data_IF_033958164418
#
_entry.id   IF_033958164418
#
_cell.length_a   1.000
_cell.length_b   1.000
_cell.length_c   1.000
_cell.angle_alpha   90.00
_cell.angle_beta   90.00
_cell.angle_gamma   90.00
#
_symmetry.space_group_name_H-M   'P 1'
#
loop_
_entity.id
_entity.type
_entity.pdbx_description
1 polymer ?
#
# COMPACT_ATOMS: atom_id res chain seq x y z
N UNK A 1 31.51 -13.23 -6.75
CA UNK A 1 31.07 -11.53 -7.03
C UNK A 1 29.73 -12.11 -5.67
N UNK A 2 29.13 -10.84 -5.48
CA UNK A 2 28.15 -10.71 -4.07
C UNK A 2 27.10 -9.96 -4.60
N UNK A 3 26.21 -10.30 -4.16
CA UNK A 3 24.59 -9.84 -3.96
C UNK A 3 23.89 -9.43 -3.03
N UNK A 4 23.47 -8.35 -2.93
CA UNK A 4 22.29 -7.91 -1.60
C UNK A 4 21.40 -8.07 -2.42
N UNK A 5 20.13 -8.68 -1.93
CA UNK A 5 18.71 -9.25 -1.92
C UNK A 5 17.87 -8.95 -1.52
N UNK A 6 16.85 -8.35 -1.81
CA UNK A 6 15.59 -8.53 -0.81
C UNK A 6 14.83 -9.17 -1.57
N UNK A 7 14.12 -10.16 -1.26
CA UNK A 7 13.13 -12.07 -1.33
C UNK A 7 11.60 -11.26 -1.14
N UNK A 8 10.90 -11.58 -1.73
CA UNK A 8 9.44 -11.30 -1.47
C UNK A 8 8.19 -11.88 -2.38
N UNK A 9 7.23 -12.60 -1.56
CA UNK A 9 6.24 -13.13 -2.35
C UNK A 9 4.88 -12.05 -2.70
N UNK A 10 3.88 -12.45 -3.20
CA UNK A 10 2.68 -12.17 -3.48
C UNK A 10 2.01 -13.38 -3.75
N UNK A 11 0.63 -13.68 -2.84
CA UNK A 11 0.34 -14.83 -2.33
C UNK A 11 -0.94 -14.67 -2.25
N UNK A 12 -1.71 -15.56 -3.71
CA UNK A 12 -2.64 -15.19 -3.15
C UNK A 12 -4.23 -16.50 -3.14
N UNK A 13 -4.68 -16.33 -2.11
CA UNK A 13 -6.11 -17.27 -2.36
C UNK A 13 -7.15 -16.34 -2.54
N UNK A 14 -8.52 -17.60 -2.62
CA UNK A 14 -9.78 -17.32 -3.00
C UNK A 14 -10.32 -17.33 -1.64
N UNK A 15 -11.01 -16.41 -0.97
CA UNK A 15 -12.36 -16.18 -0.57
C UNK A 15 -13.43 -17.21 -0.09
N UNK A 16 -13.92 -17.68 0.41
CA UNK A 16 -14.57 -18.64 1.25
C UNK A 16 -15.87 -17.78 0.98
N UNK A 17 -17.47 -18.47 0.50
CA UNK A 17 -18.46 -17.65 0.82
C UNK A 17 -18.79 -17.71 2.61
N UNK A 18 -18.22 -17.87 3.70
CA UNK A 18 -18.04 -17.52 4.90
C UNK A 18 -16.88 -16.64 5.35
N UNK A 19 -16.24 -16.39 4.04
CA UNK A 19 -15.10 -15.86 4.71
C UNK A 19 -14.49 -14.19 4.00
N UNK A 20 -15.89 -14.40 2.90
CA UNK A 20 -16.25 -12.77 2.54
C UNK A 20 -17.29 -11.87 3.43
N UNK A 21 -17.90 -12.52 3.63
CA UNK A 21 -19.12 -11.90 5.01
C UNK A 21 -17.87 -11.55 6.37
N UNK A 22 -17.35 -12.67 6.73
CA UNK A 22 -16.54 -12.47 8.06
C UNK A 22 -14.77 -11.46 7.96
N UNK A 23 -14.74 -11.25 6.88
CA UNK A 23 -13.87 -10.21 6.49
C UNK A 23 -14.46 -9.09 5.80
N UNK A 24 -15.74 -8.38 5.72
CA UNK A 24 -16.12 -7.33 5.46
C UNK A 24 -16.18 -7.31 6.77
N UNK A 25 -17.07 -7.67 7.49
CA UNK A 25 -17.94 -6.88 8.86
C UNK A 25 -16.08 -7.01 9.52
N UNK A 26 -16.51 -6.43 10.69
CA UNK A 26 -16.10 -5.95 12.35
C UNK A 26 -15.55 -7.62 12.86
N UNK A 27 -14.31 -8.07 12.71
CA UNK A 27 -13.97 -9.35 12.93
C UNK A 27 -13.27 -9.77 14.48
N UNK A 28 -13.30 -10.41 15.31
CA UNK A 28 -12.02 -10.43 16.63
C UNK A 28 -11.02 -10.81 15.73
N UNK A 29 -10.79 -11.30 14.62
CA UNK A 29 -9.34 -11.74 14.49
C UNK A 29 -9.15 -10.53 13.69
N UNK A 30 -9.41 -10.21 13.08
CA UNK A 30 -8.23 -8.78 12.15
C UNK A 30 -9.59 -7.06 12.47
N UNK A 31 -8.28 -6.34 12.45
CA UNK A 31 -9.01 -4.65 12.27
C UNK A 31 -9.09 -4.52 10.49
N UNK A 32 -10.39 -3.91 10.46
CA UNK A 32 -9.89 -3.43 8.87
C UNK A 32 -9.49 -2.01 8.55
N UNK A 33 -8.98 -2.05 7.81
CA UNK A 33 -7.91 -0.81 7.69
C UNK A 33 -8.45 -0.15 6.43
N UNK A 34 -7.99 0.98 5.97
CA UNK A 34 -8.55 1.51 4.37
C UNK A 34 -7.73 1.77 3.79
N UNK A 35 -7.40 1.91 2.20
CA UNK A 35 -6.36 0.68 0.99
C UNK A 35 -5.28 2.21 0.77
N UNK A 36 -5.53 3.03 1.90
CA UNK A 36 -4.66 4.76 0.95
C UNK A 36 -3.45 4.48 1.09
N UNK A 37 -2.41 4.05 2.14
CA UNK A 37 -1.20 3.32 1.63
C UNK A 37 -0.88 2.69 0.69
N UNK A 38 -1.79 1.36 0.33
CA UNK A 38 -1.09 0.74 -0.49
C UNK A 38 -1.21 1.64 -1.93
N UNK A 39 -2.33 1.97 -1.85
CA UNK A 39 -2.85 2.86 -3.29
C UNK A 39 -1.82 3.65 -3.68
N UNK A 40 -1.28 4.62 -2.61
CA UNK A 40 0.09 5.30 -2.77
C UNK A 40 0.94 4.60 -3.80
N UNK A 41 1.10 3.02 -3.27
CA UNK A 41 2.35 2.31 -3.55
C UNK A 41 2.22 1.88 -5.30
N UNK A 42 1.03 2.35 -5.62
CA UNK A 42 0.78 1.83 -7.32
C UNK A 42 1.42 2.92 -8.37
N UNK A 43 1.84 4.46 -7.68
CA UNK A 43 2.35 5.56 -8.35
C UNK A 43 1.05 6.33 -8.70
N UNK A 44 1.69 7.51 -8.91
CA UNK A 44 0.87 8.77 -9.99
C UNK A 44 -0.56 8.87 -9.51
N UNK A 45 -1.07 9.13 -8.18
CA UNK A 45 -2.55 9.40 -7.64
C UNK A 45 -3.24 8.61 -8.06
N UNK A 46 -3.60 6.83 -7.97
CA UNK A 46 -4.51 6.63 -8.95
C UNK A 46 -5.76 6.51 -8.34
N UNK A 47 -6.04 7.08 -9.65
CA UNK A 47 -7.83 7.14 -9.85
C UNK A 47 -8.46 5.08 -9.80
N UNK A 48 -9.07 4.64 -9.02
CA UNK A 48 -9.37 3.30 -8.33
C UNK A 48 -10.87 3.24 -8.35
N UNK A 49 -11.65 2.56 -8.96
CA UNK A 49 -12.92 2.52 -9.03
C UNK A 49 -13.65 1.63 -7.77
N UNK A 50 -12.55 0.69 -7.40
CA UNK A 50 -12.24 -0.03 -6.03
C UNK A 50 -11.00 0.19 -5.51
N UNK A 51 -11.31 -0.48 -4.02
CA UNK A 51 -9.90 -0.43 -3.31
C UNK A 51 -9.81 -1.69 -2.55
N UNK A 52 -8.66 -2.45 -2.18
CA UNK A 52 -8.60 -3.11 -1.45
C UNK A 52 -8.72 -2.84 0.24
N UNK A 53 -9.19 -3.67 0.96
CA UNK A 53 -8.72 -3.10 2.65
C UNK A 53 -7.76 -4.10 3.40
N UNK A 54 -7.21 -3.36 4.36
CA UNK A 54 -6.24 -4.29 4.93
C UNK A 54 -6.72 -4.76 5.78
N UNK A 55 -5.94 -5.94 6.16
CA UNK A 55 -6.62 -6.89 7.26
C UNK A 55 -5.46 -6.58 8.05
N UNK A 56 -5.45 -5.71 9.74
CA UNK A 56 -4.81 -5.84 10.41
C UNK A 56 -5.41 -7.00 11.64
N UNK A 57 -3.72 -8.13 11.34
CA UNK A 57 -4.00 -8.90 13.21
C UNK A 57 -4.22 -8.19 13.85
N UNK A 58 -5.26 -9.87 14.79
CA UNK A 58 -5.50 -8.83 16.61
C UNK A 58 -4.75 -9.61 17.26
N UNK A 59 -5.16 -9.42 18.47
CA UNK A 59 -4.45 -10.51 19.48
C UNK A 59 -4.57 -12.01 19.39
N UNK A 60 -6.20 -12.35 18.96
CA UNK A 60 -6.96 -13.49 18.70
C UNK A 60 -6.88 -14.34 17.38
N UNK A 61 -5.80 -13.49 16.56
CA UNK A 61 -5.40 -14.23 15.13
C UNK A 61 -3.62 -14.46 15.54
N UNK A 62 -3.34 -13.79 16.62
CA UNK A 62 -1.83 -14.27 16.68
C UNK A 62 -2.24 -15.64 17.67
N UNK A 63 -2.90 -15.77 18.62
CA UNK A 63 -3.12 -16.61 19.68
C UNK A 63 -3.22 -17.79 18.97
N UNK A 64 -4.15 -17.76 17.66
CA UNK A 64 -4.72 -18.99 17.16
C UNK A 64 -3.80 -19.85 15.88
N UNK A 65 -2.92 -18.84 15.95
CA UNK A 65 -1.28 -19.17 15.34
C UNK A 65 -0.18 -20.06 16.44
N UNK A 66 -0.57 -19.71 17.85
CA UNK A 66 0.93 -19.53 18.65
C UNK A 66 1.52 -21.01 18.48
N UNK A 67 0.79 -22.21 18.07
CA UNK A 67 1.46 -23.52 17.85
C UNK A 67 2.15 -23.45 16.83
N UNK A 68 2.01 -23.08 15.42
CA UNK A 68 2.16 -23.06 14.67
C UNK A 68 4.25 -22.31 14.38
N UNK A 69 3.52 -21.15 15.27
CA UNK A 69 4.42 -20.26 15.92
C UNK A 69 5.54 -20.88 16.55
N UNK A 70 5.60 -21.74 17.93
CA UNK A 70 6.14 -21.88 18.41
C UNK A 70 6.90 -23.35 17.35
N UNK A 71 6.53 -23.89 16.42
CA UNK A 71 7.08 -25.12 15.83
C UNK A 71 8.06 -24.59 14.74
N UNK A 72 7.95 -22.84 14.08
CA UNK A 72 8.61 -22.66 13.46
C UNK A 72 10.18 -21.64 14.04
N UNK A 73 10.14 -21.82 15.20
CA UNK A 73 10.83 -20.86 16.25
C UNK A 73 10.79 -19.73 15.95
N UNK A 74 9.68 -19.04 15.73
CA UNK A 74 8.90 -17.33 15.33
C UNK A 74 8.84 -16.64 16.80
N UNK A 75 10.02 -15.97 16.51
CA UNK A 75 10.60 -14.96 17.40
C UNK A 75 9.58 -13.52 16.88
N UNK A 76 8.73 -12.94 18.00
CA UNK A 76 7.98 -11.81 17.80
C UNK A 76 6.16 -11.98 17.99
N UNK A 77 5.84 -10.97 18.52
CA UNK A 77 4.48 -10.49 19.11
C UNK A 77 3.55 -10.48 17.91
N UNK A 78 4.24 -9.64 16.24
CA UNK A 78 3.45 -9.50 15.45
C UNK A 78 4.08 -10.45 14.03
N UNK A 79 2.85 -9.67 12.85
CA UNK A 79 3.51 -10.28 11.44
C UNK A 79 4.85 -9.72 10.97
N UNK A 80 5.50 -9.31 11.69
CA UNK A 80 7.10 -9.14 11.73
C UNK A 80 7.72 -10.04 12.57
N UNK A 81 8.32 -11.47 12.19
CA UNK A 81 8.96 -12.29 12.69
C UNK A 81 9.94 -12.58 12.45
N UNK A 82 11.07 -13.68 12.89
CA UNK A 82 12.28 -13.86 12.64
C UNK A 82 12.52 -15.75 12.47
N UNK A 83 12.87 -16.16 11.46
CA UNK A 83 12.81 -17.55 10.65
C UNK A 83 14.42 -17.67 9.84
N UNK A 84 14.93 -18.67 10.74
CA UNK A 84 16.27 -19.51 10.08
C UNK A 84 16.07 -19.81 8.72
N UNK A 85 16.88 -19.64 7.76
CA UNK A 85 17.05 -19.54 5.65
C UNK A 85 17.82 -20.52 5.77
N UNK A 86 17.86 -22.06 5.74
CA UNK A 86 18.80 -22.61 5.71
C UNK A 86 19.99 -22.27 4.14
N UNK A 87 19.35 -21.51 3.58
CA UNK A 87 20.02 -21.82 1.86
C UNK A 87 21.65 -21.11 2.38
N UNK A 88 20.85 -19.83 3.49
CA UNK A 88 21.87 -18.63 3.83
C UNK A 88 22.68 -18.50 5.18
N UNK A 89 22.16 -19.92 5.73
CA UNK A 89 22.57 -19.89 7.16
C UNK A 89 22.34 -18.63 7.92
N UNK A 90 20.60 -18.00 7.83
CA UNK A 90 21.02 -16.66 8.31
C UNK A 90 19.40 -16.65 9.26
N UNK A 91 19.37 -15.91 10.37
CA UNK A 91 18.35 -15.71 11.07
C UNK A 91 17.46 -14.43 10.21
N UNK A 92 16.59 -14.22 9.64
CA UNK A 92 16.08 -13.36 8.45
C UNK A 92 14.65 -12.55 8.95
N UNK A 93 14.18 -11.42 9.34
CA UNK A 93 13.44 -10.70 9.74
C UNK A 93 12.23 -11.29 7.95
N UNK A 94 10.72 -11.62 8.48
CA UNK A 94 9.88 -11.58 7.47
C UNK A 94 9.08 -10.83 7.66
N UNK A 95 8.10 -9.79 7.07
CA UNK A 95 7.36 -9.23 7.59
C UNK A 95 5.88 -9.80 6.75
N UNK A 96 5.03 -10.05 7.08
CA UNK A 96 3.46 -10.54 6.44
C UNK A 96 2.39 -9.21 6.63
N UNK A 97 1.99 -8.82 5.43
CA UNK A 97 1.13 -7.62 5.13
C UNK A 97 -0.49 -8.31 4.40
N UNK A 98 -1.46 -8.30 4.80
CA UNK A 98 -2.64 -8.63 4.60
C UNK A 98 -3.54 -8.23 3.27
N UNK A 99 -3.95 -7.87 2.00
CA UNK A 99 -5.07 -7.46 1.40
C UNK A 99 -6.10 -8.01 1.14
N UNK A 100 -7.33 -7.62 1.47
CA UNK A 100 -8.61 -8.26 0.70
C UNK A 100 -9.19 -7.57 -0.31
N UNK A 101 -9.67 -8.26 -1.34
CA UNK A 101 -10.24 -7.79 -2.77
C UNK A 101 -11.67 -9.00 -2.54
N UNK A 102 -12.26 -8.36 -3.84
CA UNK A 102 -13.57 -8.79 -3.97
C UNK A 102 -13.53 -10.19 -3.55
N UNK A 103 -12.94 -11.12 -4.09
CA UNK A 103 -12.97 -12.25 -4.65
C UNK A 103 -11.68 -12.61 -3.80
N UNK A 104 -10.94 -12.73 -3.35
CA UNK A 104 -9.25 -13.22 -2.53
C UNK A 104 -9.01 -12.10 -2.12
N UNK A 105 -7.83 -12.90 -1.23
CA UNK A 105 -6.65 -12.71 0.03
C UNK A 105 -5.55 -12.51 -1.36
N UNK A 106 -4.46 -11.32 -0.77
CA UNK A 106 -3.31 -11.35 -0.72
C UNK A 106 -2.56 -11.22 0.75
N UNK A 107 -1.75 -12.15 0.74
CA UNK A 107 -0.68 -11.91 1.45
C UNK A 107 0.83 -11.66 0.27
N UNK A 108 1.36 -10.47 1.22
CA UNK A 108 2.38 -9.92 1.08
C UNK A 108 3.67 -9.90 1.92
N UNK A 109 4.26 -11.53 1.49
CA UNK A 109 5.33 -11.69 2.63
C UNK A 109 6.95 -10.81 1.75
N UNK A 110 7.72 -10.22 2.90
CA UNK A 110 8.76 -9.61 2.53
C UNK A 110 9.98 -10.04 3.60
N UNK A 111 11.05 -10.42 3.34
CA UNK A 111 12.28 -10.94 3.92
C UNK A 111 13.19 -9.53 3.53
N UNK A 112 13.64 -9.39 4.96
CA UNK A 112 14.43 -8.61 5.10
C UNK A 112 15.92 -8.47 3.94
N UNK A 113 16.56 -7.56 3.60
CA UNK A 113 17.53 -7.86 2.69
C UNK A 113 19.13 -8.68 3.38
N UNK A 114 19.54 -9.31 2.41
CA UNK A 114 20.74 -10.22 2.90
C UNK A 114 21.83 -10.75 2.21
N UNK A 115 22.64 -11.17 1.82
CA UNK A 115 23.59 -11.39 1.08
C UNK A 115 24.06 -12.64 0.56
N UNK A 116 24.09 -12.99 -0.79
CA UNK A 116 24.14 -14.35 -1.66
C UNK A 116 25.71 -13.77 -2.31
N UNK A 117 26.40 -15.33 -2.57
CA UNK A 117 27.48 -15.49 -3.35
C UNK A 117 26.98 -15.08 -5.50
N UNK A 118 26.33 -15.67 -5.23
CA UNK A 118 25.79 -16.10 -7.04
C UNK A 118 24.10 -16.02 -7.34
N UNK A 119 23.63 -15.45 -8.18
CA UNK A 119 22.33 -15.72 -8.61
C UNK A 119 21.85 -16.83 -8.71
N UNK A 120 22.42 -17.87 -8.74
CA UNK A 120 21.94 -19.10 -8.76
C UNK A 120 21.43 -19.36 -7.10
N UNK A 121 21.61 -19.08 -6.35
CA UNK A 121 21.18 -19.64 -4.52
C UNK A 121 19.88 -18.62 -4.95
N UNK A 122 19.76 -17.25 -5.78
CA UNK A 122 18.29 -16.55 -5.53
C UNK A 122 17.02 -17.46 -6.53
N UNK A 123 17.81 -18.19 -7.22
CA UNK A 123 16.76 -18.91 -8.14
C UNK A 123 15.94 -20.04 -7.23
N UNK A 124 16.96 -21.00 -6.47
CA UNK A 124 16.36 -21.66 -5.40
C UNK A 124 16.01 -20.59 -4.19
N UNK A 125 15.97 -19.73 -3.66
CA UNK A 125 15.45 -19.04 -2.67
C UNK A 125 13.96 -18.71 -3.24
N UNK A 126 13.94 -18.30 -4.35
CA UNK A 126 12.77 -17.58 -5.00
C UNK A 126 10.91 -18.42 -5.28
N UNK A 127 11.84 -19.93 -4.77
CA UNK A 127 10.43 -20.90 -4.30
C UNK A 127 9.85 -20.57 -2.80
N UNK A 128 9.00 -20.30 -2.68
CA UNK A 128 8.85 -19.83 -1.19
C UNK A 128 8.46 -21.55 -0.53
N UNK A 129 8.16 -22.33 -1.77
CA UNK A 129 7.57 -23.63 -1.52
C UNK A 129 9.17 -24.77 -1.15
N UNK A 130 10.48 -24.18 -1.76
CA UNK A 130 11.56 -24.00 -0.84
C UNK A 130 11.64 -24.05 0.65
N UNK A 131 11.14 -23.49 1.28
CA UNK A 131 10.89 -22.87 2.32
C UNK A 131 9.82 -23.52 3.22
N UNK A 132 10.17 -25.17 3.74
CA UNK A 132 8.95 -25.78 3.94
C UNK A 132 8.23 -24.91 5.07
N UNK A 133 9.11 -24.46 6.03
CA UNK A 133 8.24 -24.46 7.32
C UNK A 133 7.40 -22.52 6.64
N UNK A 134 7.88 -21.97 6.19
CA UNK A 134 7.26 -20.42 5.87
C UNK A 134 6.31 -20.66 5.12
N UNK A 135 6.76 -21.18 4.10
CA UNK A 135 4.92 -21.70 3.41
C UNK A 135 4.04 -22.34 3.94
N UNK A 136 4.57 -23.29 4.98
CA UNK A 136 3.10 -23.43 5.80
C UNK A 136 2.34 -22.91 6.66
N UNK A 137 3.66 -21.94 7.46
CA UNK A 137 2.86 -20.56 8.19
C UNK A 137 2.39 -20.05 7.41
N UNK A 138 2.32 -19.19 6.04
CA UNK A 138 1.70 -18.56 5.13
C UNK A 138 0.61 -19.07 4.88
N UNK A 139 0.42 -20.44 4.52
CA UNK A 139 -0.79 -21.03 4.22
C UNK A 139 -1.64 -21.23 5.47
N UNK A 140 -1.20 -21.25 6.78
CA UNK A 140 -1.88 -21.58 7.92
C UNK A 140 -2.81 -20.08 8.09
N UNK A 141 -1.98 -18.83 7.79
CA UNK A 141 -2.03 -17.53 7.81
C UNK A 141 -3.35 -17.23 6.84
N UNK A 142 -2.91 -17.79 5.74
CA UNK A 142 -4.40 -17.67 3.96
C UNK A 142 -5.36 -18.85 4.89
N UNK A 143 -5.45 -19.34 5.33
CA UNK A 143 -6.73 -20.51 6.01
C UNK A 143 -7.29 -19.78 6.75
N UNK A 144 -6.79 -19.47 7.73
CA UNK A 144 -7.62 -18.20 9.07
C UNK A 144 -8.25 -17.02 8.00
N UNK A 145 -7.55 -16.16 6.87
CA UNK A 145 -8.12 -15.30 6.36
C UNK A 145 -9.15 -15.75 5.72
N UNK A 146 -8.37 -16.63 4.84
CA UNK A 146 -9.66 -16.76 3.52
C UNK A 146 -11.21 -17.71 4.29
N UNK A 147 -10.90 -17.96 5.75
CA UNK A 147 -12.83 -18.22 5.96
C UNK A 147 -12.87 -17.88 7.38
N UNK A 148 -12.16 -16.84 7.82
CA UNK A 148 -12.76 -15.99 8.94
C UNK A 148 -12.59 -16.89 10.16
N UNK A 149 -12.20 -18.09 10.38
CA UNK A 149 -12.16 -18.69 11.05
C UNK A 149 -10.71 -19.30 11.46
N UNK A 150 -10.42 -19.15 12.82
CA UNK A 150 -9.37 -19.47 13.69
C UNK A 150 -9.14 -20.66 13.79
N UNK A 151 -10.14 -21.97 13.59
CA UNK A 151 -9.78 -23.28 13.67
C UNK A 151 -9.07 -24.04 12.39
N UNK A 152 -9.33 -23.21 11.35
CA UNK A 152 -9.44 -24.03 9.62
C UNK A 152 -8.31 -23.26 9.24
N UNK A 153 -7.37 -24.48 9.38
CA UNK A 153 -5.51 -24.14 9.07
C UNK A 153 -5.14 -24.74 8.12
N UNK A 154 -5.91 -25.23 6.98
CA UNK A 154 -5.43 -25.76 5.81
C UNK A 154 -6.50 -25.19 4.90
N UNK A 155 -5.79 -24.62 3.88
CA UNK A 155 -6.57 -23.83 2.42
C UNK A 155 -7.50 -25.04 1.15
N UNK A 156 -8.20 -24.18 0.99
CA UNK A 156 -9.19 -25.59 0.09
C UNK A 156 -8.40 -25.56 -1.29
N UNK A 157 -7.49 -24.66 -1.90
CA UNK A 157 -7.17 -24.80 -3.00
C UNK A 157 -5.45 -24.55 -2.66
N UNK A 158 -4.57 -24.68 -3.75
CA UNK A 158 -2.93 -24.42 -3.36
C UNK A 158 -3.15 -22.99 -3.67
N UNK A 159 -2.93 -22.03 -3.31
CA UNK A 159 -2.22 -20.46 -3.46
C UNK A 159 -1.39 -20.59 -4.46
N UNK A 160 -1.82 -19.12 -5.77
CA UNK A 160 -0.81 -18.51 -6.62
C UNK A 160 0.05 -18.08 -6.02
N UNK A 161 1.27 -17.85 -6.47
CA UNK A 161 2.24 -17.07 -6.08
C UNK A 161 3.24 -16.53 -6.78
N UNK A 162 3.66 -15.23 -6.74
CA UNK A 162 4.08 -14.62 -7.45
C UNK A 162 5.93 -13.94 -6.52
N UNK A 163 6.75 -14.07 -7.35
CA UNK A 163 8.34 -13.65 -6.24
C UNK A 163 7.85 -12.23 -6.79
N UNK A 164 8.78 -11.70 -5.87
CA UNK A 164 8.75 -10.14 -6.15
C UNK A 164 10.36 -9.89 -5.36
N UNK A 165 11.56 -9.63 -5.90
CA UNK A 165 12.81 -9.91 -5.94
C UNK A 165 13.95 -8.42 -6.29
N UNK A 166 13.68 -8.07 -5.62
CA UNK A 166 15.26 -6.97 -5.56
C UNK A 166 16.62 -7.36 -5.77
N UNK A 167 17.42 -7.25 -6.62
CA UNK A 167 18.95 -7.91 -6.98
C UNK A 167 19.61 -6.13 -6.83
N UNK A 168 21.00 -6.25 -5.79
CA UNK A 168 22.00 -5.35 -5.71
C UNK A 168 23.17 -6.27 -6.09
N UNK A 169 23.90 -5.95 -7.22
CA UNK A 169 24.98 -6.15 -7.72
C UNK A 169 26.30 -5.49 -6.66
N UNK A 170 26.81 -6.11 -5.88
CA UNK A 170 28.19 -5.48 -5.12
C UNK A 170 29.66 -5.61 -5.60
N UNK A 171 29.38 -6.59 -6.50
CA UNK A 171 30.71 -6.98 -7.12
C UNK A 171 31.24 -6.51 -8.77
N UNK A 172 31.75 -7.11 -9.52
CA UNK A 172 31.57 -7.64 -11.06
C UNK A 172 30.37 -7.95 -11.68
N UNK A 173 29.97 -7.04 -12.94
CA UNK A 173 29.07 -7.59 -13.51
C UNK A 173 29.77 -8.69 -14.44
N UNK A 174 29.03 -9.74 -14.22
CA UNK A 174 29.25 -10.72 -15.35
C UNK A 174 28.63 -11.10 -16.77
N UNK A 175 29.33 -11.88 -18.02
CA UNK A 175 28.40 -11.74 -19.36
C UNK A 175 27.05 -11.91 -18.93
N UNK A 176 26.81 -13.20 -18.25
CA UNK A 176 25.59 -13.81 -18.73
C UNK A 176 24.54 -13.17 -17.63
N UNK A 177 24.60 -12.15 -16.82
CA UNK A 177 23.88 -11.87 -15.88
C UNK A 177 22.42 -10.69 -16.34
N UNK A 178 22.57 -11.05 -17.50
CA UNK A 178 20.61 -10.23 -18.27
C UNK A 178 20.21 -12.02 -18.35
N UNK A 179 20.28 -13.13 -18.43
CA UNK A 179 20.49 -14.32 -19.43
C UNK A 179 20.00 -14.50 -17.11
N UNK A 180 20.81 -14.86 -16.97
CA UNK A 180 20.14 -15.27 -15.42
C UNK A 180 19.41 -14.73 -14.67
N UNK A 181 19.05 -13.53 -14.75
CA UNK A 181 17.76 -12.40 -14.47
C UNK A 181 16.82 -12.85 -15.23
N UNK A 182 16.72 -13.36 -16.69
CA UNK A 182 15.69 -13.61 -16.98
C UNK A 182 15.10 -14.72 -16.65
N UNK A 183 16.03 -16.20 -16.09
CA UNK A 183 15.55 -17.40 -16.11
C UNK A 183 15.27 -17.20 -14.08
N UNK A 184 15.73 -16.12 -13.56
CA UNK A 184 15.19 -15.59 -11.87
C UNK A 184 13.40 -15.61 -11.99
N UNK A 185 13.33 -14.09 -13.10
CA UNK A 185 12.15 -13.67 -13.42
C UNK A 185 10.91 -14.97 -13.74
N UNK A 186 11.48 -15.98 -15.11
CA UNK A 186 10.38 -16.47 -15.69
C UNK A 186 10.52 -17.77 -15.07
N UNK A 187 11.44 -18.00 -14.02
CA UNK A 187 11.51 -19.48 -13.18
C UNK A 187 11.59 -20.84 -14.55
N UNK A 188 11.96 -20.06 -15.50
CA UNK A 188 12.55 -21.25 -16.08
C UNK A 188 14.07 -21.26 -16.98
N UNK A 189 14.88 -22.06 -16.69
CA UNK A 189 16.43 -22.40 -17.57
C UNK A 189 16.28 -22.45 -19.00
N UNK A 190 16.78 -21.04 -19.54
CA UNK A 190 16.50 -21.21 -20.55
C UNK A 190 17.87 -21.33 -22.10
N UNK A 191 17.60 -21.98 -22.61
CA UNK A 191 18.71 -22.48 -23.83
C UNK A 191 18.75 -21.50 -24.76
N UNK A 192 17.69 -20.68 -25.46
CA UNK A 192 17.24 -20.19 -26.79
C UNK A 192 17.85 -18.58 -25.98
N UNK A 193 18.78 -17.94 -26.61
CA UNK A 193 18.88 -16.20 -26.95
C UNK A 193 17.54 -15.58 -26.84
N UNK A 194 16.76 -16.20 -28.26
CA UNK A 194 15.42 -15.47 -28.58
C UNK A 194 14.35 -14.92 -27.13
N UNK A 195 14.25 -16.19 -26.39
CA UNK A 195 13.50 -15.53 -25.14
C UNK A 195 13.61 -15.15 -24.40
N UNK A 196 15.12 -14.35 -24.36
CA UNK A 196 15.58 -13.51 -23.40
C UNK A 196 16.14 -12.37 -24.04
N UNK A 197 15.49 -12.00 -25.30
CA UNK A 197 16.28 -11.02 -25.82
C UNK A 197 14.30 -10.66 -26.18
N UNK A 198 13.51 -11.32 -26.23
CA UNK A 198 11.83 -11.05 -26.17
C UNK A 198 11.87 -10.75 -24.81
N UNK A 199 12.11 -11.38 -23.68
CA UNK A 199 12.14 -10.89 -21.90
C UNK A 199 12.30 -9.30 -21.95
N UNK A 200 13.41 -9.27 -22.80
CA UNK A 200 14.53 -8.12 -22.33
C UNK A 200 14.01 -6.66 -23.48
N UNK A 201 13.20 -6.78 -24.62
CA UNK A 201 12.50 -5.84 -25.56
C UNK A 201 10.84 -5.80 -24.80
N UNK A 202 10.63 -6.71 -24.66
CA UNK A 202 8.69 -6.32 -23.53
C UNK A 202 9.07 -5.26 -22.58
N UNK A 203 10.46 -5.04 -21.76
CA UNK A 203 10.61 -4.65 -20.82
C UNK A 203 11.51 -3.25 -20.90
N UNK A 204 11.89 -3.22 -22.22
CA UNK A 204 12.76 -1.94 -22.66
C UNK A 204 12.30 -0.81 -21.84
N UNK A 205 10.74 -0.51 -22.32
CA UNK A 205 10.30 0.78 -21.75
C UNK A 205 9.99 1.25 -20.43
N UNK A 206 11.03 0.11 -19.35
CA UNK A 206 10.79 0.38 -17.58
C UNK A 206 12.34 0.60 -17.74
N UNK A 207 13.00 0.86 -18.48
CA UNK A 207 14.77 1.15 -18.13
C UNK A 207 14.52 2.53 -18.97
N UNK A 208 14.65 3.34 -17.49
CA UNK A 208 14.82 4.94 -17.36
C UNK A 208 16.72 4.89 -17.63
N UNK A 209 17.79 4.26 -17.03
CA UNK A 209 18.96 4.48 -16.74
C UNK A 209 19.87 3.01 -16.96
N UNK A 210 20.96 2.84 -16.30
CA UNK A 210 21.18 1.29 -16.34
C UNK A 210 21.03 0.52 -15.34
N UNK A 211 19.59 0.51 -14.30
CA UNK A 211 19.14 -0.16 -13.35
C UNK A 211 17.99 -1.09 -14.42
N UNK A 212 17.55 -2.01 -13.67
CA UNK A 212 16.33 -3.05 -14.33
C UNK A 212 15.32 -2.82 -13.85
N UNK A 213 14.35 -3.15 -14.21
CA UNK A 213 12.95 -3.26 -13.48
C UNK A 213 12.03 -4.21 -14.59
N UNK A 214 12.40 -5.76 -14.33
CA UNK A 214 11.25 -6.82 -15.42
C UNK A 214 9.95 -7.49 -14.57
N UNK A 215 8.88 -7.44 -15.71
CA UNK A 215 7.62 -7.86 -15.17
C UNK A 215 7.51 -9.17 -16.07
N UNK A 216 6.95 -9.55 -15.83
CA UNK A 216 6.35 -10.93 -16.67
C UNK A 216 5.09 -11.68 -15.61
N UNK A 217 4.45 -12.51 -16.32
CA UNK A 217 3.37 -12.99 -15.76
C UNK A 217 3.69 -13.76 -14.43
N UNK A 218 4.90 -14.31 -14.20
CA UNK A 218 5.69 -14.84 -13.29
C UNK A 218 5.65 -14.33 -12.04
N UNK A 219 6.29 -13.23 -12.21
CA UNK A 219 6.88 -12.21 -11.18
C UNK A 219 7.55 -10.93 -11.22
N UNK A 220 7.85 -9.81 -10.72
CA UNK A 220 8.65 -9.01 -10.51
C UNK A 220 9.80 -9.35 -10.21
N UNK A 221 10.98 -8.83 -10.97
CA UNK A 221 12.47 -8.38 -10.82
C UNK A 221 12.82 -7.26 -10.86
N UNK A 222 13.82 -6.18 -9.88
CA UNK A 222 14.62 -5.68 -10.00
C UNK A 222 15.96 -5.63 -9.78
N UNK A 223 17.10 -4.98 -10.74
CA UNK A 223 18.20 -5.47 -11.04
C UNK A 223 19.18 -4.07 -10.93
N UNK A 224 20.30 -3.74 -9.57
CA UNK A 224 20.51 -2.71 -9.52
C UNK A 224 22.35 -3.06 -9.84
N UNK A 225 22.70 -2.84 -10.79
CA UNK A 225 24.00 -2.97 -11.27
C UNK A 225 25.03 -2.43 -10.42
N UNK A 226 26.80 -2.59 -10.79
CA UNK A 226 27.75 -1.98 -9.73
C UNK A 226 28.10 -0.18 -10.11
N UNK A 227 28.22 0.03 -9.12
CA UNK A 227 28.16 1.65 -8.98
C UNK A 227 26.96 2.92 -8.75
N UNK A 228 26.66 2.25 -8.76
CA UNK A 228 25.05 2.93 -9.25
C UNK A 228 25.42 4.14 -8.63
N UNK A 229 24.28 5.19 -8.90
CA UNK A 229 24.17 6.79 -7.67
C UNK A 229 23.43 6.77 -6.66
N UNK A 230 23.07 7.33 -5.69
CA UNK A 230 21.54 7.45 -4.91
C UNK A 230 20.17 7.26 -5.60
N UNK A 231 20.51 8.54 -6.34
CA UNK A 231 19.10 8.52 -7.30
C UNK A 231 18.80 7.57 -8.53
N UNK A 232 19.90 6.54 -8.46
CA UNK A 232 19.27 5.60 -9.29
C UNK A 232 19.40 4.16 -8.57
N UNK A 233 19.75 4.48 -7.38
CA UNK A 233 19.08 3.27 -6.46
C UNK A 233 17.44 3.40 -5.63
N UNK A 234 17.83 5.15 -5.28
CA UNK A 234 16.14 5.07 -4.58
C UNK A 234 15.12 4.99 -5.99
N UNK A 235 15.46 5.73 -7.55
CA UNK A 235 14.20 5.61 -8.37
C UNK A 235 13.94 4.15 -8.69
N UNK A 236 15.08 3.29 -8.59
CA UNK A 236 14.89 2.11 -8.77
C UNK A 236 14.03 1.11 -8.07
N UNK A 237 14.30 1.51 -6.93
CA UNK A 237 13.20 0.81 -5.54
C UNK A 237 11.70 1.34 -5.66
N UNK A 238 11.81 2.91 -5.92
CA UNK A 238 10.19 3.20 -6.02
C UNK A 238 9.95 2.53 -7.30
N UNK A 239 10.39 2.52 -8.40
CA UNK A 239 9.71 1.85 -10.20
C UNK A 239 9.72 -0.11 -9.31
N UNK A 240 10.46 -0.25 -8.52
CA UNK A 240 10.31 -1.88 -8.38
C UNK A 240 9.07 -2.14 -7.36
N UNK A 241 8.77 -0.61 -5.86
CA UNK A 241 7.54 -1.04 -5.20
C UNK A 241 6.44 -0.91 -6.42
N UNK A 242 6.06 0.13 -7.10
CA UNK A 242 5.20 0.48 -8.37
C UNK A 242 5.01 -0.97 -8.65
N UNK A 243 6.05 -1.67 -9.73
CA UNK A 243 5.43 -2.87 -9.98
C UNK A 243 4.97 -3.67 -9.21
N UNK A 244 5.42 -4.41 -8.16
CA UNK A 244 5.44 -5.06 -7.07
C UNK A 244 3.50 -5.21 -6.68
N UNK A 245 3.55 -3.72 -6.21
CA UNK A 245 1.89 -3.45 -6.13
C UNK A 245 1.24 -3.62 -7.12
N UNK A 246 1.26 -2.89 -8.61
CA UNK A 246 0.46 -2.92 -9.70
C UNK A 246 0.37 -4.26 -10.04
N UNK A 247 1.17 -5.36 -10.06
CA UNK A 247 1.34 -6.66 -10.10
C UNK A 247 0.20 -7.64 -9.50
N UNK A 248 0.02 -6.86 -7.89
CA UNK A 248 -0.70 -7.53 -6.86
C UNK A 248 -2.23 -7.05 -7.12
N UNK A 249 -2.13 -5.65 -7.48
CA UNK A 249 -3.68 -5.23 -8.29
C UNK A 249 -4.43 -5.74 -9.58
N UNK A 250 -3.16 -6.15 -10.60
CA UNK A 250 -3.51 -6.72 -11.95
C UNK A 250 -4.31 -8.12 -11.44
N UNK A 251 -3.62 -9.43 -10.58
CA UNK A 251 -4.10 -10.14 -10.31
C UNK A 251 -5.42 -10.21 -9.32
N UNK A 252 -5.60 -9.33 -8.87
CA UNK A 252 -6.72 -9.17 -8.16
C UNK A 252 -8.05 -9.23 -9.11
N UNK A 253 -7.74 -7.72 -9.83
CA UNK A 253 -8.60 -7.77 -10.93
C UNK A 253 -9.17 -8.50 -11.99
N UNK A 254 -7.84 -9.11 -12.36
CA UNK A 254 -8.62 -10.66 -12.87
C UNK A 254 -9.52 -11.51 -12.47
N UNK A 255 -8.98 -12.25 -10.97
CA UNK A 255 -9.93 -12.84 -10.45
C UNK A 255 -10.99 -12.46 -10.30
N UNK A 256 -11.52 -11.24 -9.91
CA UNK A 256 -12.50 -10.48 -9.53
C UNK A 256 -13.68 -10.60 -10.67
N UNK A 257 -12.71 -9.84 -11.65
CA UNK A 257 -13.50 -9.88 -12.92
C UNK A 257 -13.94 -11.69 -14.02
N UNK A 258 -13.12 -12.85 -13.53
CA UNK A 258 -13.33 -14.19 -13.80
C UNK A 258 -14.43 -14.73 -12.72
N UNK A 259 -14.79 -14.17 -11.80
CA UNK A 259 -15.36 -14.75 -10.36
C UNK A 259 -16.80 -13.86 -10.59
N UNK A 260 -17.14 -12.75 -11.76
CA UNK A 260 -18.06 -11.63 -11.59
C UNK A 260 -18.49 -10.99 -10.16
N UNK A 261 -17.76 -10.67 -9.37
CA UNK A 261 -17.26 -9.90 -8.39
C UNK A 261 -17.66 -8.30 -8.65
N UNK A 262 -17.08 -8.12 -9.56
CA UNK A 262 -16.42 -6.92 -10.26
C UNK A 262 -17.42 -6.64 -11.70
N UNK A 263 -17.82 -5.59 -11.76
CA UNK A 263 -18.84 -4.87 -13.02
C UNK A 263 -17.60 -4.64 -14.00
N UNK A 264 -17.70 -4.99 -15.31
CA UNK A 264 -16.72 -4.75 -16.06
C UNK A 264 -16.64 -3.24 -16.54
N UNK A 265 -17.83 -2.75 -16.62
CA UNK A 265 -18.25 -1.11 -17.28
C UNK A 265 -17.36 -0.38 -15.73
N UNK A 266 -17.63 -0.74 -14.19
CA UNK A 266 -16.61 -0.24 -13.30
C UNK A 266 -15.33 0.04 -13.59
N UNK A 267 -14.47 -0.90 -14.32
CA UNK A 267 -13.00 -1.35 -14.19
C UNK A 267 -12.44 -0.99 -15.60
N UNK A 268 -13.52 -0.98 -16.83
CA UNK A 268 -13.07 -0.68 -17.99
C UNK A 268 -12.03 0.59 -18.44
N UNK A 269 -12.00 1.73 -17.32
CA UNK A 269 -11.72 2.84 -17.81
C UNK A 269 -9.79 2.88 -17.08
N UNK A 270 -9.86 1.81 -16.22
CA UNK A 270 -8.08 1.74 -15.56
C UNK A 270 -7.68 0.56 -16.89
N UNK A 271 -8.58 0.23 -16.85
CA UNK A 271 -8.13 -1.44 -17.88
C UNK A 271 -7.41 -0.69 -19.62
N UNK A 272 -8.29 -0.10 -20.00
CA UNK A 272 -8.20 0.42 -21.26
C UNK A 272 -7.64 1.67 -21.37
N UNK A 273 -7.26 2.88 -20.25
CA UNK A 273 -6.31 4.22 -20.35
C UNK A 273 -5.91 3.58 -19.11
N UNK A 274 -4.34 3.74 -19.47
CA UNK A 274 -3.61 3.86 -18.35
C UNK A 274 -3.25 5.19 -17.84
N UNK A 275 -3.46 5.93 -18.42
CA UNK A 275 -3.12 7.04 -18.11
C UNK A 275 -4.66 7.93 -17.45
N UNK A 276 -5.54 7.53 -17.69
CA UNK A 276 -6.73 7.68 -16.83
C UNK A 276 -6.73 7.05 -15.37
N UNK A 277 -5.89 5.97 -15.21
CA UNK A 277 -5.86 5.57 -13.96
C UNK A 277 -4.51 5.86 -13.28
N UNK A 278 -3.46 5.91 -13.79
CA UNK A 278 -1.85 6.70 -13.12
C UNK A 278 -1.84 7.83 -13.79
N UNK A 279 -2.32 9.44 -13.95
CA UNK A 279 -2.34 10.47 -14.14
C UNK A 279 -0.66 10.60 -14.07
N UNK A 280 -0.09 10.78 -13.00
CA UNK A 280 0.88 11.75 -12.59
C UNK A 280 2.36 10.58 -12.70
N UNK A 281 2.30 9.24 -13.25
CA UNK A 281 3.37 8.64 -13.04
C UNK A 281 3.65 7.70 -14.65
N UNK A 282 4.35 8.47 -15.40
CA UNK A 282 4.58 7.94 -16.69
C UNK A 282 4.80 6.35 -17.20
N UNK A 283 5.84 5.82 -15.78
CA UNK A 283 6.49 4.88 -15.54
C UNK A 283 5.54 3.59 -14.77
N UNK A 284 4.60 4.02 -14.17
CA UNK A 284 3.48 3.49 -13.66
C UNK A 284 2.29 3.06 -14.79
N UNK A 285 2.29 4.00 -15.33
CA UNK A 285 1.13 3.59 -16.51
C UNK A 285 2.40 2.96 -17.53
N UNK A 286 3.40 2.98 -17.98
CA UNK A 286 4.08 1.61 -18.74
C UNK A 286 3.81 0.46 -18.02
N UNK A 287 4.24 0.16 -17.37
CA UNK A 287 3.86 -1.02 -15.97
C UNK A 287 2.57 -1.69 -16.16
N UNK A 288 1.70 -0.76 -16.07
CA UNK A 288 0.51 -1.37 -15.94
C UNK A 288 0.03 -2.12 -17.67
N UNK A 289 0.32 -0.81 -18.50
CA UNK A 289 0.21 -1.63 -19.80
C UNK A 289 0.78 -2.94 -19.63
N UNK A 290 1.87 -3.13 -19.74
CA UNK A 290 2.20 -4.72 -19.52
C UNK A 290 1.46 -5.38 -18.54
N UNK A 291 1.20 -5.01 -17.54
CA UNK A 291 0.62 -6.16 -16.54
C UNK A 291 -0.65 -6.40 -17.16
N UNK A 292 -1.91 -5.29 -17.59
CA UNK A 292 -3.07 -5.59 -18.56
C UNK A 292 -2.46 -6.80 -19.69
N UNK A 293 -1.77 -6.89 -20.24
CA UNK A 293 -1.23 -7.84 -21.47
C UNK A 293 -0.46 -8.94 -20.80
N UNK A 294 0.27 -8.86 -20.26
CA UNK A 294 0.82 -10.38 -18.94
C UNK A 294 -0.56 -11.11 -18.80
N UNK A 295 -1.50 -10.53 -18.19
CA UNK A 295 -2.84 -10.99 -17.25
C UNK A 295 -3.66 -11.21 -18.18
N UNK A 296 -3.57 -11.14 -18.89
CA UNK A 296 -4.71 -10.67 -20.04
C UNK A 296 -6.26 -10.31 -19.83
N UNK A 297 -5.81 -9.21 -19.37
CA UNK A 297 -7.19 -8.54 -18.51
C UNK A 297 -7.92 -8.13 -19.57
N UNK A 298 -7.73 -7.88 -20.63
CA UNK A 298 -8.40 -7.20 -21.43
C UNK A 298 -9.49 -8.26 -21.88
N UNK A 299 -9.00 -9.56 -22.08
CA UNK A 299 -9.87 -10.51 -22.60
C UNK A 299 -10.67 -11.48 -21.63
N UNK A 300 -10.39 -10.79 -20.37
CA UNK A 300 -11.52 -11.55 -19.09
C UNK A 300 -12.71 -10.30 -19.38
N UNK A 301 -12.08 -9.19 -19.21
CA UNK A 301 -13.15 -8.61 -19.44
C UNK A 301 -14.42 -8.42 -20.83
N UNK A 302 -13.83 -8.62 -21.84
CA UNK A 302 -14.70 -8.45 -22.96
C UNK A 302 -15.36 -9.91 -22.90
N UNK A 303 -15.01 -10.89 -22.36
CA UNK A 303 -15.80 -12.30 -21.90
C UNK A 303 -16.64 -11.91 -21.46
N UNK A 304 -16.62 -11.23 -20.27
CA UNK A 304 -17.44 -10.84 -18.99
C UNK A 304 -18.51 -10.31 -19.80
N UNK A 305 -18.21 -9.40 -20.58
CA UNK A 305 -19.46 -7.87 -21.43
C UNK A 305 -19.81 -9.00 -22.18
N UNK A 306 -19.50 -10.14 -22.93
CA UNK A 306 -20.35 -10.94 -24.08
C UNK A 306 -21.10 -11.95 -23.13
N UNK A 307 -21.05 -12.18 -22.12
CA UNK A 307 -21.65 -13.13 -21.46
C UNK A 307 -23.35 -12.68 -20.70
N UNK A 308 -23.05 -10.92 -20.82
CA UNK A 308 -24.58 -10.07 -19.72
C UNK A 308 -24.35 -10.65 -18.46
N UNK A 309 -23.11 -11.14 -17.90
CA UNK A 309 -23.76 -11.33 -16.38
C UNK A 309 -23.80 -10.46 -15.89
N UNK A 310 -24.83 -10.44 -14.89
CA UNK A 310 -25.30 -9.27 -14.09
C UNK A 310 -24.53 -9.61 -12.65
N UNK A 311 -23.45 -8.84 -12.32
CA UNK A 311 -22.64 -9.11 -11.46
C UNK A 311 -23.79 -9.42 -9.68
N UNK A 312 -23.26 -10.32 -8.92
CA UNK A 312 -23.40 -10.61 -7.63
C UNK A 312 -23.65 -9.00 -7.19
N UNK A 313 -24.76 -8.06 -6.98
CA UNK A 313 -24.71 -7.00 -6.98
C UNK A 313 -23.59 -6.88 -5.41
N UNK A 314 -23.17 -6.00 -5.58
CA UNK A 314 -22.51 -4.94 -4.47
C UNK A 314 -23.03 -3.65 -4.43
N UNK A 315 -23.50 -3.27 -3.64
CA UNK A 315 -23.80 -1.39 -3.76
C UNK A 315 -22.78 -0.95 -3.83
N UNK A 316 -21.41 -0.59 -4.61
CA UNK A 316 -20.62 -0.16 -4.59
C UNK A 316 -21.24 1.41 -5.03
N UNK A 317 -21.43 2.44 -3.90
CA UNK A 317 -21.85 3.79 -3.76
C UNK A 317 -20.51 4.36 -4.86
N UNK A 318 -21.18 4.82 -6.38
CA UNK A 318 -20.43 5.27 -6.97
C UNK A 318 -21.63 6.64 -7.30
N UNK A 319 -21.14 7.74 -7.09
CA UNK A 319 -22.83 9.21 -7.10
C UNK A 319 -22.56 9.15 -8.43
N UNK A 320 -23.60 8.93 -8.79
CA UNK A 320 -24.47 9.22 -10.02
C UNK A 320 -26.07 10.47 -9.79
N UNK A 321 -25.69 11.48 -9.85
CA UNK A 321 -26.65 12.49 -9.56
C UNK A 321 -28.46 12.58 -10.86
N UNK A 322 -28.93 12.03 -10.88
CA UNK A 322 -30.54 12.20 -11.45
C UNK A 322 -31.47 11.95 -10.69
N UNK A 323 -32.73 13.35 -11.18
CA UNK A 323 -33.98 13.55 -10.52
C UNK A 323 -34.57 11.85 -10.11
N UNK A 324 -35.48 11.92 -9.45
CA UNK A 324 -36.76 11.05 -9.17
C UNK A 324 -37.83 11.28 -9.98
N UNK A 325 -38.68 10.12 -10.64
CA UNK A 325 -39.96 10.14 -11.40
C UNK A 325 -40.46 8.95 -10.53
N UNK A 326 -42.02 8.99 -10.10
CA UNK A 326 -42.46 8.70 -9.39
C UNK A 326 -42.98 6.79 -9.77
N UNK A 327 -42.78 5.56 -9.12
CA UNK A 327 -44.04 4.84 -9.03
C UNK A 327 -44.21 4.78 -7.37
N UNK A 328 -45.09 4.41 -7.28
CA UNK A 328 -46.02 4.06 -6.19
C UNK A 328 -45.81 2.86 -5.65
N UNK A 329 -45.70 2.30 -4.71
CA UNK A 329 -46.06 1.66 -3.41
C UNK A 329 -46.31 2.15 -2.39
N UNK A 330 -47.33 1.63 -1.54
CA UNK A 330 -47.39 2.25 0.34
C UNK A 330 -47.17 1.39 1.16
N UNK A 331 -46.37 1.96 1.84
CA UNK A 331 -46.59 1.57 3.20
C UNK A 331 -45.88 2.46 5.01
N UNK A 332 -46.49 3.27 5.35
CA UNK A 332 -46.60 3.00 6.62
C UNK A 332 -45.18 3.78 7.10
N UNK A 333 -46.32 5.29 7.91
CA UNK A 333 -45.28 6.73 8.41
C UNK A 333 -44.82 5.83 9.45
N UNK A 334 -43.38 5.94 10.00
CA UNK A 334 -42.51 6.11 11.25
C UNK A 334 -41.58 7.08 11.56
N UNK A 335 -42.26 8.18 12.45
CA UNK A 335 -40.89 9.60 12.50
C UNK A 335 -39.33 8.92 13.07
N UNK A 336 -38.70 8.72 11.89
CA UNK A 336 -36.96 8.47 12.13
C UNK A 336 -36.08 9.09 11.72
N UNK A 337 -35.99 10.30 12.55
CA UNK A 337 -34.85 11.29 12.34
C UNK A 337 -33.74 10.05 12.77
N UNK A 338 -33.03 9.93 11.62
CA UNK A 338 -31.90 8.97 11.05
C UNK A 338 -30.85 10.31 10.40
N UNK A 339 -29.76 10.60 11.62
CA UNK A 339 -28.61 10.97 11.19
C UNK A 339 -27.75 10.05 11.28
N UNK A 340 -27.45 9.78 9.65
CA UNK A 340 -26.44 9.41 9.38
C UNK A 340 -25.01 10.01 9.25
N UNK A 341 -24.35 9.86 10.01
CA UNK A 341 -22.67 10.73 9.79
C UNK A 341 -21.72 9.62 9.53
N UNK A 342 -20.96 10.02 8.78
CA UNK A 342 -19.57 9.34 8.80
C UNK A 342 -18.23 10.60 8.77
N UNK A 343 -17.83 10.11 10.39
CA UNK A 343 -16.90 11.39 10.70
C UNK A 343 -16.79 11.44 12.04
N UNK A 344 -16.35 12.18 12.74
CA UNK A 344 -16.38 12.76 13.97
C UNK A 344 -17.42 13.99 14.16
N UNK A 345 -18.01 13.71 15.47
CA UNK A 345 -19.78 14.52 15.48
C UNK A 345 -19.42 15.14 16.80
N UNK A 346 -19.40 16.45 17.49
CA UNK A 346 -19.38 16.89 17.94
C UNK A 346 -20.97 16.98 19.04
N UNK A 347 -22.40 16.74 18.11
CA UNK A 347 -22.95 16.83 19.06
C UNK A 347 -24.43 16.80 17.60
N UNK A 348 -24.78 15.52 18.18
CA UNK A 348 -25.92 16.04 16.64
C UNK A 348 -27.41 14.80 17.67
N UNK A 349 -28.73 15.93 16.86
CA UNK A 349 -30.11 16.07 17.47
C UNK A 349 -30.83 17.64 17.37
N UNK A 350 -31.75 17.71 17.58
CA UNK A 350 -32.58 18.97 17.82
C UNK A 350 -32.27 19.55 19.19
N UNK A 351 -31.70 20.56 18.51
CA UNK A 351 -30.99 21.60 20.27
C UNK A 351 -29.49 21.07 20.82
N UNK A 352 -29.02 19.94 19.46
CA UNK A 352 -27.73 19.70 19.97
C UNK A 352 -26.56 20.95 20.08
N UNK A 353 -26.10 21.34 20.48
CA UNK A 353 -24.74 22.09 20.65
C UNK A 353 -23.64 21.66 21.11
N UNK A 354 -22.14 21.67 20.49
CA UNK A 354 -20.95 21.23 20.60
C UNK A 354 -20.40 22.95 20.28
N UNK A 355 -20.10 23.13 21.65
CA UNK A 355 -19.25 24.38 21.55
C UNK A 355 -17.36 23.94 22.69
N UNK A 356 -16.42 24.47 22.22
CA UNK A 356 -14.93 23.90 22.42
C UNK A 356 -14.32 22.58 22.40
N UNK A 357 -15.34 22.07 21.79
CA UNK A 357 -14.76 20.84 21.23
C UNK A 357 -13.02 20.11 21.11
N UNK A 358 -12.37 19.90 21.53
CA UNK A 358 -11.37 19.71 20.75
C UNK A 358 -10.89 17.95 19.80
N UNK A 359 -10.63 17.66 18.93
CA UNK A 359 -10.49 16.58 18.64
C UNK A 359 -8.70 15.79 18.28
N UNK A 360 -8.09 15.12 19.75
CA UNK A 360 -7.09 15.49 19.90
C UNK A 360 -6.48 13.61 18.36
N UNK A 361 -7.03 12.85 17.84
CA UNK A 361 -7.14 12.00 17.47
C UNK A 361 -6.42 12.76 15.80
N UNK A 362 -6.83 13.33 15.23
CA UNK A 362 -6.58 14.09 14.16
C UNK A 362 -5.64 14.93 14.41
N UNK A 363 -4.90 15.36 15.31
CA UNK A 363 -3.84 16.09 15.83
C UNK A 363 -2.95 15.22 15.81
N UNK A 364 -3.14 14.34 16.60
CA UNK A 364 -1.95 13.12 16.81
C UNK A 364 -1.49 12.62 15.30
N UNK A 365 -2.40 12.05 14.66
CA UNK A 365 -2.33 11.86 13.29
C UNK A 365 -1.29 12.76 12.58
N UNK A 366 -1.48 14.16 12.21
CA UNK A 366 -1.00 14.63 11.42
C UNK A 366 0.67 15.44 12.03
N UNK A 367 0.67 14.85 13.03
CA UNK A 367 1.88 14.80 14.28
C UNK A 367 2.88 13.79 13.73
N UNK A 368 2.24 12.43 13.02
CA UNK A 368 3.27 11.62 12.99
C UNK A 368 4.51 11.99 12.33
N UNK A 369 3.78 12.90 11.36
CA UNK A 369 5.19 13.15 9.76
C UNK A 369 6.04 14.45 10.08
N UNK A 370 5.99 14.74 11.41
CA UNK A 370 6.50 16.55 11.34
C UNK A 370 8.48 16.15 11.90
N UNK A 371 8.72 16.67 11.38
CA UNK A 371 10.47 16.75 11.52
C UNK A 371 10.26 17.96 12.95
N UNK A 372 10.19 17.77 13.94
CA UNK A 372 9.83 18.46 15.50
C UNK A 372 11.15 19.48 15.49
N UNK A 373 12.50 18.91 15.68
CA UNK A 373 13.72 19.21 15.57
C UNK A 373 13.84 20.00 14.19
N UNK A 374 13.84 20.20 13.26
CA UNK A 374 13.66 21.11 11.98
C UNK A 374 12.50 22.61 12.12
N UNK A 375 11.29 21.97 12.65
CA UNK A 375 10.05 22.28 12.55
C UNK A 375 10.35 23.56 13.84
N UNK A 376 10.82 23.24 15.05
CA UNK A 376 11.19 24.14 16.04
C UNK A 376 11.88 25.51 15.61
N UNK A 377 13.34 24.63 14.80
CA UNK A 377 14.33 25.68 14.65
C UNK A 377 13.73 26.94 13.29
N UNK A 378 12.82 26.39 12.53
CA UNK A 378 12.33 26.95 11.69
C UNK A 378 11.10 28.05 12.18
N UNK A 379 10.49 27.46 13.36
CA UNK A 379 9.85 28.56 13.95
C UNK A 379 10.22 29.62 14.34
N UNK A 380 11.36 29.29 15.17
CA UNK A 380 12.58 30.40 15.94
C UNK A 380 12.61 31.85 14.76
N UNK A 381 13.26 31.03 13.85
CA UNK A 381 13.33 31.74 12.55
C UNK A 381 11.88 33.19 12.16
N UNK A 382 10.62 31.93 11.87
CA UNK A 382 9.45 32.68 11.64
C UNK A 382 9.37 33.64 12.83
N UNK A 383 9.22 33.22 13.94
CA UNK A 383 8.90 34.18 15.18
C UNK A 383 9.47 35.38 15.42
N UNK A 384 10.86 35.66 14.68
CA UNK A 384 11.56 36.75 15.17
C UNK A 384 11.04 37.46 13.85
N UNK A 385 11.20 36.93 13.01
CA UNK A 385 10.58 37.81 11.37
C UNK A 385 9.37 38.49 11.99
N UNK A 386 8.17 37.25 12.51
CA UNK A 386 6.86 38.21 12.81
C UNK A 386 6.60 39.27 13.36
N UNK A 387 7.43 39.17 14.71
CA UNK A 387 7.47 40.70 15.61
C UNK A 387 8.74 41.62 15.24
N UNK A 388 8.87 41.29 13.90
CA UNK A 388 9.61 42.59 12.96
C UNK A 388 8.41 43.20 11.75
N UNK A 389 7.51 42.37 11.98
CA UNK A 389 6.32 42.41 10.97
C UNK A 389 4.96 43.22 11.32
N UNK A 390 4.96 42.80 13.17
CA UNK A 390 3.66 43.03 13.78
C UNK A 390 3.35 44.87 13.99
N UNK A 391 2.11 44.64 13.81
CA UNK A 391 1.78 46.33 13.91
C UNK A 391 0.69 46.35 14.27
N UNK A 392 -0.52 45.16 14.18
CA UNK A 392 -1.91 44.53 14.54
C UNK A 392 -1.52 43.73 15.76
N UNK A 393 -3.04 44.17 17.03
CA UNK A 393 -3.29 43.59 17.82
C UNK A 393 -3.19 41.77 17.44
N UNK A 394 -3.65 41.32 16.71
CA UNK A 394 -4.05 40.31 15.85
C UNK A 394 -2.50 39.39 15.51
N UNK A 395 -1.42 40.46 15.25
CA UNK A 395 -0.63 39.88 14.88
C UNK A 395 0.61 39.58 16.40
N UNK A 396 0.23 40.31 17.30
CA UNK A 396 0.85 40.07 18.74
C UNK A 396 0.30 38.84 18.97
N UNK A 397 -1.07 38.25 18.52
CA UNK A 397 -1.48 36.97 19.25
C UNK A 397 -0.82 35.57 18.05
N UNK A 398 -0.59 35.86 17.06
CA UNK A 398 0.07 35.32 15.98
C UNK A 398 1.82 34.62 16.43
N UNK A 399 2.22 35.56 17.05
CA UNK A 399 3.81 35.81 17.56
C UNK A 399 3.45 34.60 18.36
N UNK A 400 2.98 35.25 19.53
CA UNK A 400 2.54 34.40 20.71
C UNK A 400 2.49 33.10 20.52
N UNK A 401 1.44 32.38 19.23
CA UNK A 401 0.92 31.56 19.39
C UNK A 401 2.11 30.29 18.41
N UNK A 402 3.02 31.28 17.53
CA UNK A 402 4.23 30.78 17.19
C UNK A 402 5.00 30.23 18.24
N UNK A 403 5.06 31.19 19.15
CA UNK A 403 6.03 30.77 20.35
C UNK A 403 5.77 29.20 21.10
N UNK A 404 4.48 29.55 21.28
CA UNK A 404 3.69 28.22 21.96
C UNK A 404 4.43 26.75 21.30
N UNK A 405 3.74 27.19 19.69
CA UNK A 405 4.21 25.71 19.22
C UNK A 405 5.67 25.53 18.72
N UNK A 406 6.58 26.57 19.22
CA UNK A 406 7.98 26.11 19.33
C UNK A 406 8.32 25.35 20.17
N UNK A 407 7.58 25.87 21.22
CA UNK A 407 7.90 25.19 22.80
C UNK A 407 7.81 23.86 22.48
N UNK A 408 6.74 23.50 22.26
CA UNK A 408 6.32 22.16 21.80
C UNK A 408 6.57 21.49 21.11
N UNK A 409 7.27 21.95 20.07
CA UNK A 409 7.99 21.19 19.19
C UNK A 409 9.24 20.86 19.38
N UNK A 410 9.93 21.79 20.76
CA UNK A 410 11.30 21.22 21.96
C UNK A 410 11.49 20.26 22.73
N UNK A 411 9.39 20.03 22.91
CA UNK A 411 9.51 19.38 23.85
C UNK A 411 8.65 17.64 23.56
N UNK A 412 8.84 17.94 22.05
CA UNK A 412 8.58 16.75 21.52
C UNK A 412 7.28 16.44 21.67
N UNK A 413 6.32 17.40 21.48
CA UNK A 413 4.85 17.25 21.53
C UNK A 413 3.98 17.91 20.31
N UNK A 414 4.11 17.07 19.20
CA UNK A 414 3.94 17.70 17.85
C UNK A 414 2.24 17.90 17.85
N UNK A 415 1.42 17.16 18.59
CA UNK A 415 0.13 17.75 18.62
C UNK A 415 -0.27 19.42 19.38
N UNK A 416 0.41 19.32 20.51
CA UNK A 416 0.44 20.43 21.18
C UNK A 416 1.12 21.50 19.86
N UNK A 417 2.37 21.52 19.12
CA UNK A 417 2.72 21.76 18.43
C UNK A 417 1.84 22.65 16.96
N UNK A 418 0.82 21.52 16.98
CA UNK A 418 0.08 21.55 15.64
C UNK A 418 -1.01 22.66 16.09
N UNK A 419 -1.52 22.72 17.11
CA UNK A 419 -2.78 23.21 17.86
C UNK A 419 -2.64 24.60 18.21
N UNK A 420 -1.37 24.67 18.27
CA UNK A 420 -0.54 26.33 18.25
C UNK A 420 -0.49 27.08 17.28
N UNK A 421 -0.20 26.53 16.15
CA UNK A 421 0.08 26.61 14.98
C UNK A 421 -1.06 26.75 14.31
N UNK A 422 -2.09 26.30 14.57
CA UNK A 422 -3.56 26.38 14.18
C UNK A 422 -4.12 27.73 14.59
N UNK A 423 -3.77 27.95 15.94
CA UNK A 423 -3.89 29.02 16.45
C UNK A 423 -2.92 30.72 15.87
N UNK A 424 -2.03 30.52 15.00
CA UNK A 424 -1.60 31.21 14.42
C UNK A 424 -2.11 31.43 13.27
N UNK A 425 -2.57 31.08 12.39
CA UNK A 425 -3.68 31.62 11.60
C UNK A 425 -3.04 31.99 10.23
N UNK A 426 -3.89 32.19 8.88
CA UNK A 426 -3.32 32.45 7.65
C UNK A 426 -2.10 32.98 7.73
N UNK A 427 -2.07 34.47 8.43
CA UNK A 427 -0.47 35.56 8.57
C UNK A 427 0.83 34.67 8.85
N UNK A 428 0.51 34.03 9.62
CA UNK A 428 1.42 32.97 9.96
C UNK A 428 2.54 32.33 9.07
N UNK A 429 1.42 31.83 8.22
CA UNK A 429 1.58 31.21 6.62
C UNK A 429 1.96 32.04 5.85
N UNK A 430 1.69 33.34 5.53
CA UNK A 430 2.15 34.14 4.30
C UNK A 430 3.70 34.66 4.72
N UNK A 431 4.02 34.24 6.07
CA UNK A 431 5.36 35.04 6.25
C UNK A 431 6.22 34.19 6.21
N UNK A 432 5.81 32.80 6.53
CA UNK A 432 6.70 31.77 6.41
C UNK A 432 7.15 31.44 5.24
N UNK A 433 6.37 31.48 4.37
CA UNK A 433 6.13 31.04 2.75
C UNK A 433 7.34 32.46 2.26
N UNK A 434 6.82 33.47 2.65
CA UNK A 434 8.05 34.69 1.85
C UNK A 434 9.82 34.78 2.60
N UNK A 435 9.58 34.21 3.71
CA UNK A 435 11.15 34.11 4.00
C UNK A 435 11.64 33.14 3.80
N UNK A 436 11.13 31.79 3.57
CA UNK A 436 11.32 30.58 2.92
C UNK A 436 11.47 29.28 3.84
N UNK A 437 10.78 29.69 5.12
CA UNK A 437 10.80 28.58 5.94
C UNK A 437 9.65 27.52 5.73
N UNK A 438 10.10 26.47 4.95
CA UNK A 438 9.22 25.72 4.05
C UNK A 438 8.73 24.34 5.32
N UNK A 439 9.39 24.09 6.26
CA UNK A 439 9.08 23.08 7.06
C UNK A 439 7.64 24.07 7.96
N UNK A 440 7.69 25.02 8.21
CA UNK A 440 7.04 25.81 8.70
C UNK A 440 6.27 26.07 8.28
N UNK A 441 6.23 26.43 7.25
CA UNK A 441 4.89 27.17 6.29
C UNK A 441 3.92 25.72 6.05
N UNK A 442 4.74 24.55 5.54
CA UNK A 442 3.67 23.48 5.54
C UNK A 442 3.08 22.48 6.44
N UNK A 443 4.00 23.18 8.29
CA UNK A 443 2.92 22.60 9.52
C UNK A 443 1.91 23.37 9.61
N UNK A 444 1.94 24.72 9.15
CA UNK A 444 1.04 25.88 9.35
C UNK A 444 -0.03 25.47 8.86
N UNK A 445 0.34 25.22 7.17
CA UNK A 445 -0.59 24.84 6.27
C UNK A 445 -1.44 23.72 6.66
N UNK A 446 -0.73 22.95 7.34
CA UNK A 446 -1.60 21.06 8.03
C UNK A 446 -2.07 21.85 9.19
N UNK A 447 -2.00 22.64 9.82
CA UNK A 447 -2.65 22.76 10.83
C UNK A 447 -3.79 23.65 11.03
N UNK A 448 -3.96 24.56 9.80
CA UNK A 448 -4.98 25.17 9.52
C UNK A 448 -6.08 24.35 8.78
N UNK A 449 -5.84 23.40 7.97
CA UNK A 449 -6.46 22.52 7.11
C UNK A 449 -7.13 21.53 8.18
N UNK A 450 -6.80 21.25 9.26
CA UNK A 450 -7.56 20.59 10.52
C UNK A 450 -8.21 20.70 11.01
#
# INVERSE_FOLDING_TARGET
>A
MSYHVELGWKIFSSLSPQGIEKTRLANPLFNIKGASSFLRTLGGNPRVPYAPTTLEPTKNFHHALRSSKSELGVEGKQFTFTVFFEQVQQRLQVTVSLRRYLSCICASVKVQAFDVECLATIAGLQDIKSHHGLFKFVSEILAITTTGTASIKKLSAPPKIFPAIQIMNLGSEAEDTLHRLVEILTRHTIEESDIVDSVIQKNKIHRIDKTLVLIDRQGVLSYLPPHCSTNQIEGNIQRFKNASSLMEFACAIKRDLKSDFISGKIIEPIINDAKYFLPDSISAQRMWGLLTSEFSIRHELEQGNELNLTPISENISAHESSSPQPKQVVFQFISNDQYNVTGQVGAIGPNAQAVNNTFTQVLQQAACGLDLPALATELAILRNSMRNQATEIEHDQAVASIGAAESSAKKQDGAGALEHLKSAGKWAFDVATNIGTNVAAKAIQTAIDL
#
